data_IF_449076565393
#
_entry.id   IF_449076565393
#
_cell.length_a   1.000
_cell.length_b   1.000
_cell.length_c   1.000
_cell.angle_alpha   90.00
_cell.angle_beta   90.00
_cell.angle_gamma   90.00
#
_symmetry.space_group_name_H-M   'P 1'
#
loop_
_entity.id
_entity.type
_entity.pdbx_description
1 polymer ?
#
# COMPACT_ATOMS: atom_id res chain seq x y z
N UNK A 1 9.90 -18.24 21.60
CA UNK A 1 9.77 -17.40 19.87
C UNK A 1 10.09 -18.07 18.65
N UNK A 2 9.39 -17.74 17.60
CA UNK A 2 9.63 -18.87 16.53
C UNK A 2 10.70 -17.85 16.10
N UNK A 3 11.69 -18.48 15.28
CA UNK A 3 12.99 -17.99 14.81
C UNK A 3 12.56 -17.62 13.28
N UNK A 4 11.84 -16.59 12.55
CA UNK A 4 11.60 -16.24 11.43
C UNK A 4 12.47 -16.37 10.68
N UNK A 5 12.98 -17.29 9.91
CA UNK A 5 13.47 -17.47 8.75
C UNK A 5 13.30 -16.87 7.53
N UNK A 6 14.10 -16.02 7.36
CA UNK A 6 13.81 -15.05 5.70
C UNK A 6 14.16 -16.17 4.77
N UNK A 7 13.43 -16.38 4.32
CA UNK A 7 14.11 -17.80 2.82
C UNK A 7 13.86 -16.77 1.83
N UNK A 8 14.86 -16.90 0.97
CA UNK A 8 15.30 -16.39 -0.17
C UNK A 8 14.40 -16.32 -0.85
N UNK A 9 13.58 -17.39 -0.86
CA UNK A 9 12.31 -17.62 -1.71
C UNK A 9 11.38 -16.74 -1.45
N UNK A 10 11.29 -15.82 -0.09
CA UNK A 10 9.69 -15.08 -0.20
C UNK A 10 10.48 -13.42 -0.62
N UNK A 11 11.84 -13.66 -0.93
CA UNK A 11 12.05 -12.36 -1.28
C UNK A 11 12.34 -12.19 -2.58
N UNK A 12 12.67 -12.90 -3.44
CA UNK A 12 12.70 -13.69 -4.73
C UNK A 12 11.13 -13.73 -5.62
N UNK A 13 10.48 -12.66 -5.75
CA UNK A 13 9.25 -12.63 -6.57
C UNK A 13 9.49 -13.54 -7.48
N UNK A 14 8.37 -14.65 -7.35
CA UNK A 14 7.94 -16.17 -8.49
C UNK A 14 8.44 -15.64 -9.45
N UNK A 15 9.42 -15.57 -10.75
CA UNK A 15 8.95 -14.79 -11.81
C UNK A 15 7.86 -15.09 -12.78
N UNK A 16 7.19 -13.47 -12.26
CA UNK A 16 6.17 -12.92 -12.68
C UNK A 16 7.10 -12.13 -14.25
N UNK A 17 7.23 -13.02 -15.86
CA UNK A 17 7.74 -12.72 -16.53
C UNK A 17 7.19 -10.97 -16.77
N UNK A 18 7.70 -10.13 -16.13
CA UNK A 18 7.75 -8.79 -16.68
C UNK A 18 7.56 -8.69 -18.12
N UNK A 19 5.55 -8.60 -18.46
CA UNK A 19 5.62 -8.05 -19.49
C UNK A 19 6.60 -7.09 -20.28
N UNK A 20 7.09 -6.91 -20.71
CA UNK A 20 7.80 -6.01 -21.63
C UNK A 20 6.76 -4.94 -21.83
N UNK A 21 6.78 -3.82 -21.50
CA UNK A 21 5.72 -3.14 -21.32
C UNK A 21 5.94 -2.31 -22.90
N UNK A 22 5.29 -1.71 -23.81
CA UNK A 22 5.64 -0.93 -24.97
C UNK A 22 6.36 0.18 -25.07
N UNK A 23 7.19 0.71 -25.19
CA UNK A 23 8.10 1.70 -25.29
C UNK A 23 7.20 2.83 -25.01
N UNK A 24 6.85 3.92 -23.98
CA UNK A 24 5.64 4.98 -24.29
C UNK A 24 6.82 6.40 -24.03
N UNK A 25 6.63 7.70 -24.87
CA UNK A 25 6.77 8.42 -25.16
C UNK A 25 7.07 9.54 -23.22
N UNK A 26 8.06 9.79 -23.12
CA UNK A 26 8.73 10.77 -22.19
C UNK A 26 7.38 11.76 -21.87
N UNK A 27 6.56 12.39 -22.92
CA UNK A 27 5.77 13.22 -22.65
C UNK A 27 4.62 12.71 -22.30
N UNK A 28 4.18 11.48 -22.59
CA UNK A 28 3.32 10.67 -22.24
C UNK A 28 3.28 10.30 -20.41
N UNK A 29 4.41 9.45 -20.32
CA UNK A 29 4.71 9.70 -19.07
C UNK A 29 4.67 10.62 -17.66
N UNK A 30 4.65 11.93 -18.46
CA UNK A 30 4.07 12.57 -17.66
C UNK A 30 3.16 13.06 -17.54
N UNK A 31 2.24 12.54 -18.23
CA UNK A 31 0.68 13.41 -18.86
C UNK A 31 -0.07 12.40 -17.85
N UNK A 32 0.23 11.25 -17.40
CA UNK A 32 -0.30 10.27 -16.98
C UNK A 32 -1.25 10.69 -15.39
N UNK A 33 -1.96 11.59 -15.69
CA UNK A 33 -3.32 11.86 -14.63
C UNK A 33 -4.25 11.11 -14.23
N UNK A 34 -3.95 9.98 -14.24
CA UNK A 34 -4.74 8.78 -13.51
C UNK A 34 -3.79 8.67 -12.02
N UNK A 35 -4.19 8.82 -11.23
CA UNK A 35 -3.67 9.23 -9.87
C UNK A 35 -3.50 8.02 -9.55
N UNK A 36 -2.08 7.78 -9.89
CA UNK A 36 -1.47 6.03 -9.46
C UNK A 36 -1.85 5.69 -8.55
N UNK A 37 -3.14 5.47 -8.24
CA UNK A 37 -3.09 4.34 -6.92
C UNK A 37 -2.16 3.37 -6.17
N UNK A 38 -1.42 3.57 -6.96
CA UNK A 38 0.01 2.48 -6.51
C UNK A 38 1.05 3.31 -5.89
N UNK A 39 1.20 4.39 -5.25
CA UNK A 39 2.15 5.19 -4.57
C UNK A 39 1.63 5.12 -3.01
N UNK A 40 2.34 4.08 -2.40
CA UNK A 40 3.04 3.59 -1.38
C UNK A 40 3.72 4.46 -0.40
N UNK A 41 2.91 5.25 0.54
CA UNK A 41 3.47 5.90 1.89
C UNK A 41 3.82 5.30 2.94
N UNK A 42 5.04 5.10 3.72
CA UNK A 42 4.79 4.51 4.67
C UNK A 42 4.84 5.84 5.62
N UNK A 43 4.29 5.36 6.82
CA UNK A 43 3.65 6.29 7.92
C UNK A 43 3.94 5.42 9.13
N UNK A 44 4.78 6.43 10.03
CA UNK A 44 5.12 6.55 11.57
C UNK A 44 3.86 6.56 12.51
N UNK A 45 3.43 5.32 13.19
CA UNK A 45 2.35 5.47 13.91
C UNK A 45 2.70 5.21 15.55
N UNK A 46 2.41 5.38 16.93
CA UNK A 46 2.18 5.12 17.72
C UNK A 46 2.17 3.38 18.08
N UNK A 47 2.07 3.17 19.14
CA UNK A 47 2.11 1.41 19.33
C UNK A 47 0.61 1.18 19.44
N UNK A 48 -0.05 2.36 20.50
CA UNK A 48 -1.39 2.28 20.54
C UNK A 48 -2.26 2.60 19.12
N UNK A 49 -2.13 3.28 18.22
CA UNK A 49 -2.70 3.57 16.77
C UNK A 49 -2.28 2.36 16.69
N UNK A 50 -1.16 1.89 16.34
CA UNK A 50 -1.31 0.86 15.10
C UNK A 50 -1.91 -0.59 15.75
N UNK A 51 -2.34 -1.06 17.48
CA UNK A 51 -2.80 -1.82 17.92
C UNK A 51 -4.60 -1.61 17.45
N UNK A 52 -4.83 -0.03 17.51
CA UNK A 52 -6.27 0.00 17.04
C UNK A 52 -6.52 -0.41 15.39
N UNK A 53 -5.69 0.25 14.66
CA UNK A 53 -6.03 0.56 13.37
C UNK A 53 -6.20 -1.16 13.02
N UNK A 54 -5.07 -2.22 13.58
CA UNK A 54 -5.24 -3.51 13.31
C UNK A 54 -6.65 -4.45 13.48
N UNK A 55 -6.75 -3.85 14.78
CA UNK A 55 -8.46 -4.52 15.71
C UNK A 55 -9.62 -4.09 14.56
N UNK A 56 -9.74 -2.84 14.43
CA UNK A 56 -11.24 -2.38 13.64
C UNK A 56 -10.72 -3.25 11.70
N UNK A 57 -9.42 -3.16 11.38
CA UNK A 57 -9.27 -3.82 10.31
C UNK A 57 -9.59 -4.87 10.18
N UNK A 58 -9.52 -5.97 11.31
CA UNK A 58 -10.33 -7.14 11.50
C UNK A 58 -11.56 -7.05 11.58
N UNK A 59 -12.09 -6.18 12.53
CA UNK A 59 -13.63 -5.78 12.44
C UNK A 59 -14.39 -5.73 11.66
N UNK A 60 -14.08 -4.72 10.52
CA UNK A 60 -14.52 -3.80 9.22
C UNK A 60 -14.37 -5.25 7.89
N UNK A 61 -13.45 -6.00 8.20
CA UNK A 61 -12.93 -7.13 6.88
C UNK A 61 -12.65 -6.15 5.92
N UNK A 62 -11.57 -4.69 6.50
CA UNK A 62 -11.00 -4.05 5.08
C UNK A 62 -9.59 -3.71 5.32
N UNK A 63 -8.99 -3.83 4.26
CA UNK A 63 -7.55 -3.71 3.99
C UNK A 63 -7.00 -2.49 5.01
N UNK A 64 -5.96 -2.09 5.64
CA UNK A 64 -5.10 -0.97 6.16
C UNK A 64 -5.46 0.26 5.52
N UNK A 65 -5.06 -0.11 4.10
CA UNK A 65 -4.50 0.88 3.16
C UNK A 65 -6.26 1.53 2.77
N UNK A 66 -7.26 1.13 3.17
CA UNK A 66 -8.82 1.26 2.53
C UNK A 66 -9.07 2.14 4.07
N UNK A 67 -8.56 1.50 5.03
CA UNK A 67 -9.12 2.07 6.43
C UNK A 67 -8.47 3.14 6.51
N UNK A 68 -7.36 3.86 6.09
CA UNK A 68 -6.70 4.62 6.15
C UNK A 68 -6.75 6.07 5.17
N UNK A 69 -7.42 5.27 3.78
CA UNK A 69 -8.08 6.46 2.88
C UNK A 69 -9.44 6.98 3.61
N UNK A 70 -10.32 6.01 3.99
CA UNK A 70 -11.00 6.44 4.81
C UNK A 70 -11.33 7.67 5.69
N UNK A 71 -10.32 6.95 6.83
CA UNK A 71 -10.02 8.16 7.49
C UNK A 71 -9.49 9.65 7.09
N UNK A 72 -8.62 9.48 6.34
CA UNK A 72 -8.37 10.89 5.57
C UNK A 72 -9.15 11.40 4.62
N UNK A 73 -9.84 10.62 3.93
CA UNK A 73 -11.07 11.39 3.74
C UNK A 73 -12.49 12.16 4.02
N UNK A 74 -12.31 11.43 5.71
CA UNK A 74 -13.62 12.00 6.83
C UNK A 74 -12.70 13.14 6.90
N UNK A 75 -11.26 13.37 7.07
CA UNK A 75 -10.47 14.51 7.55
C UNK A 75 -10.33 15.61 7.28
N UNK A 76 -9.80 15.23 5.40
CA UNK A 76 -10.13 16.64 4.72
C UNK A 76 -11.60 16.92 4.20
N UNK A 77 -12.92 16.16 4.45
CA UNK A 77 -14.30 16.44 4.37
C UNK A 77 -14.58 17.10 5.48
N UNK A 78 -14.25 17.02 6.84
CA UNK A 78 -14.36 18.03 7.41
C UNK A 78 -13.76 19.44 8.13
N UNK A 79 -13.10 19.45 7.23
CA UNK A 79 -12.18 20.57 7.02
C UNK A 79 -12.43 21.71 6.14
#
# INVERSE_FOLDING_TARGET
>A
MAEKRTRLADTVRKEKAAKKATPVAVADTFANKDVVLDRRTTIYLSQDNWKALKLRSVEEDKNLSELINDLVTDYLSTK
#
